data_IF_971817476195
#
_entry.id   IF_971817476195
#
_cell.length_a   1.000
_cell.length_b   1.000
_cell.length_c   1.000
_cell.angle_alpha   90.00
_cell.angle_beta   90.00
_cell.angle_gamma   90.00
#
_symmetry.space_group_name_H-M   'P 1'
#
loop_
_entity.id
_entity.type
_entity.pdbx_description
1 polymer ?
#
# COMPACT_ATOMS: atom_id res chain seq x y z
N UNK A 1 -3.12 4.39 47.44
CA UNK A 1 -3.46 3.02 46.67
C UNK A 1 -4.08 3.25 45.28
N UNK A 2 -3.54 2.97 44.58
CA UNK A 2 -3.88 2.98 43.11
C UNK A 2 -4.13 1.33 42.57
N UNK A 3 -5.76 1.85 42.25
CA UNK A 3 -6.57 0.28 41.22
C UNK A 3 -5.85 0.08 40.13
N UNK A 4 -5.35 -1.04 40.20
CA UNK A 4 -5.26 -1.97 39.16
C UNK A 4 -6.06 -1.86 38.65
N UNK A 5 -6.56 -1.89 37.05
CA UNK A 5 -7.62 -2.27 36.17
C UNK A 5 -6.75 -3.69 34.63
N UNK A 6 -6.46 -5.10 35.49
CA UNK A 6 -5.88 -5.86 34.58
C UNK A 6 -7.21 -5.77 33.83
N UNK A 7 -5.87 -6.11 32.74
CA UNK A 7 -6.24 -7.04 31.24
C UNK A 7 -7.09 -7.92 31.36
N UNK A 8 -8.27 -8.02 31.13
CA UNK A 8 -9.02 -9.19 30.47
C UNK A 8 -9.90 -9.13 29.56
N UNK A 9 -9.36 -8.97 28.45
CA UNK A 9 -9.94 -9.24 27.35
C UNK A 9 -9.18 -9.71 26.00
N UNK A 10 -9.06 -11.16 26.53
CA UNK A 10 -8.86 -12.03 25.05
C UNK A 10 -9.04 -13.52 25.44
N UNK A 11 -9.88 -14.01 25.32
CA UNK A 11 -10.09 -15.24 25.48
C UNK A 11 -11.52 -15.62 25.21
N UNK A 12 -12.56 -15.55 24.12
CA UNK A 12 -13.67 -16.61 23.71
C UNK A 12 -14.16 -16.56 22.37
N UNK A 13 -13.56 -16.43 21.58
CA UNK A 13 -14.05 -16.70 20.37
C UNK A 13 -13.95 -18.02 19.86
N UNK A 14 -14.81 -18.73 19.89
CA UNK A 14 -14.43 -20.60 19.14
C UNK A 14 -14.16 -20.57 17.93
N UNK A 15 -13.51 -21.37 17.69
CA UNK A 15 -13.42 -21.92 16.55
C UNK A 15 -14.89 -22.32 16.02
N UNK A 16 -15.53 -21.21 15.26
CA UNK A 16 -16.22 -22.18 13.95
C UNK A 16 -15.57 -22.70 12.98
N UNK A 17 -16.26 -23.83 12.50
CA UNK A 17 -15.47 -24.33 11.45
C UNK A 17 -16.21 -23.85 10.34
N UNK A 18 -14.84 -23.04 9.72
CA UNK A 18 -14.71 -22.32 8.21
C UNK A 18 -14.86 -23.94 7.48
N UNK A 19 -15.69 -23.73 6.42
CA UNK A 19 -15.75 -24.48 5.72
C UNK A 19 -14.46 -24.96 4.94
N UNK A 20 -14.50 -26.29 5.41
CA UNK A 20 -13.04 -26.80 5.03
C UNK A 20 -12.56 -26.78 3.36
N UNK A 21 -11.07 -25.42 3.31
CA UNK A 21 -11.36 -25.10 1.97
C UNK A 21 -10.72 -26.26 1.20
N UNK A 22 -10.76 -27.29 0.11
CA UNK A 22 -10.40 -28.29 -0.23
C UNK A 22 -9.54 -28.11 -1.02
N UNK A 23 -8.10 -28.15 -0.58
CA UNK A 23 -7.49 -27.60 -1.27
C UNK A 23 -6.56 -29.23 -2.64
N UNK A 24 -6.97 -28.85 -3.25
CA UNK A 24 -6.85 -29.46 -4.30
C UNK A 24 -5.13 -30.06 -4.57
N UNK A 25 -4.87 -31.21 -4.45
CA UNK A 25 -3.01 -31.49 -4.36
C UNK A 25 -3.06 -32.17 -6.02
N UNK A 26 -2.60 -31.27 -6.44
CA UNK A 26 -1.82 -31.82 -7.87
C UNK A 26 -1.04 -30.47 -8.80
N UNK A 27 0.22 -30.21 -8.45
CA UNK A 27 1.31 -29.32 -8.82
C UNK A 27 0.97 -27.64 -9.13
N UNK A 28 0.97 -27.47 -7.44
CA UNK A 28 0.48 -26.14 -7.33
C UNK A 28 1.26 -25.60 -7.79
N UNK A 29 1.75 -23.89 -8.09
CA UNK A 29 3.04 -23.23 -8.14
C UNK A 29 2.30 -22.44 -7.03
N UNK A 30 3.53 -22.50 -6.17
CA UNK A 30 3.53 -21.40 -5.25
C UNK A 30 4.60 -20.22 -5.13
N UNK A 31 3.76 -19.00 -4.86
CA UNK A 31 5.00 -17.55 -5.11
C UNK A 31 4.58 -17.02 -3.79
N UNK A 32 5.97 -16.76 -3.14
CA UNK A 32 6.12 -15.82 -2.00
C UNK A 32 6.27 -14.59 -2.16
N UNK A 33 6.16 -13.66 -1.63
CA UNK A 33 5.62 -12.25 -2.29
C UNK A 33 5.90 -11.45 -0.76
N UNK A 34 6.81 -10.06 -0.46
CA UNK A 34 6.79 -9.44 0.73
C UNK A 34 6.50 -8.13 0.25
N UNK A 35 5.82 -7.51 1.00
CA UNK A 35 5.56 -6.09 0.76
C UNK A 35 5.20 -5.29 2.39
N UNK A 36 6.15 -4.24 2.61
CA UNK A 36 6.07 -4.04 4.06
C UNK A 36 6.02 -5.24 5.27
N UNK A 37 6.74 -6.03 4.66
CA UNK A 37 7.16 -6.79 5.95
C UNK A 37 5.22 -7.64 6.11
N UNK A 38 4.73 -7.37 5.13
CA UNK A 38 3.42 -8.77 4.72
C UNK A 38 4.00 -9.60 4.06
N UNK A 39 3.60 -10.85 4.38
CA UNK A 39 4.41 -12.05 3.52
C UNK A 39 2.88 -12.37 3.09
N UNK A 40 2.97 -12.19 1.77
CA UNK A 40 1.82 -13.46 0.57
C UNK A 40 2.49 -14.49 0.50
N UNK A 41 1.40 -16.11 0.84
CA UNK A 41 1.66 -17.47 -0.15
C UNK A 41 1.02 -17.10 -1.30
N UNK A 42 0.96 -17.24 -2.58
CA UNK A 42 0.20 -17.16 -3.57
C UNK A 42 0.25 -18.39 -4.38
N UNK A 43 -1.15 -19.45 -4.40
CA UNK A 43 -1.11 -20.37 -4.47
C UNK A 43 -2.09 -20.26 -5.70
N UNK A 44 -1.50 -21.28 -6.99
CA UNK A 44 -2.28 -21.22 -8.78
C UNK A 44 -1.56 -22.93 -8.96
N UNK A 45 -2.65 -23.14 -9.72
CA UNK A 45 -2.54 -24.17 -10.80
C UNK A 45 -1.99 -23.90 -12.15
N UNK A 46 -2.36 -22.44 -12.27
CA UNK A 46 -1.49 -22.26 -13.91
C UNK A 46 -0.18 -21.40 -13.35
N UNK A 47 0.42 -21.51 -15.03
CA UNK A 47 1.84 -20.54 -15.10
C UNK A 47 1.76 -19.14 -15.17
N UNK A 48 2.07 -18.62 -14.04
CA UNK A 48 2.05 -17.06 -14.09
C UNK A 48 3.68 -16.27 -14.01
N UNK A 49 3.80 -15.99 -14.53
CA UNK A 49 4.92 -15.15 -15.03
C UNK A 49 5.15 -13.79 -14.17
N UNK A 50 6.38 -13.91 -13.48
CA UNK A 50 6.64 -12.44 -12.71
C UNK A 50 7.71 -11.43 -13.28
N UNK A 51 7.32 -10.25 -13.70
CA UNK A 51 7.98 -9.22 -14.28
C UNK A 51 9.77 -8.94 -12.91
N UNK A 52 10.04 -8.45 -13.47
CA UNK A 52 11.51 -8.14 -12.95
C UNK A 52 11.39 -6.82 -11.62
N UNK A 53 10.23 -6.52 -11.79
CA UNK A 53 9.89 -5.27 -10.60
C UNK A 53 9.44 -6.01 -9.44
N UNK A 54 8.37 -7.33 -9.39
CA UNK A 54 7.99 -7.59 -8.57
C UNK A 54 8.91 -8.93 -8.28
N UNK A 55 9.58 -9.27 -9.33
CA UNK A 55 11.13 -10.61 -8.34
C UNK A 55 11.90 -9.80 -7.40
N UNK A 56 12.25 -8.50 -7.20
CA UNK A 56 12.69 -7.75 -6.27
C UNK A 56 11.97 -8.35 -5.16
N UNK A 57 10.69 -8.39 -4.57
CA UNK A 57 9.52 -8.48 -3.39
C UNK A 57 9.49 -10.12 -3.41
N UNK A 58 10.15 -11.21 -4.44
CA UNK A 58 10.07 -12.46 -4.23
C UNK A 58 10.73 -13.11 -3.02
N UNK A 59 10.14 -13.89 -2.12
CA UNK A 59 11.38 -14.31 -1.34
C UNK A 59 11.58 -15.63 -1.30
N UNK A 60 12.77 -15.93 -1.11
CA UNK A 60 12.73 -17.60 -0.81
C UNK A 60 12.69 -18.34 0.30
N UNK A 61 12.89 -17.50 1.69
CA UNK A 61 12.99 -18.07 2.91
C UNK A 61 11.37 -18.45 2.95
N UNK A 62 11.53 -19.20 4.12
CA UNK A 62 10.23 -20.02 5.29
C UNK A 62 9.77 -19.05 5.75
N UNK A 63 8.90 -17.71 5.41
CA UNK A 63 8.37 -17.24 6.13
C UNK A 63 7.01 -17.74 6.45
N UNK A 64 6.32 -17.37 7.08
CA UNK A 64 4.91 -17.34 7.41
C UNK A 64 3.97 -16.48 6.48
N UNK A 65 2.65 -17.65 5.95
CA UNK A 65 2.31 -16.40 5.51
C UNK A 65 1.37 -15.32 6.16
N UNK A 66 1.25 -14.29 6.25
CA UNK A 66 0.54 -13.26 6.43
C UNK A 66 -0.86 -13.21 6.02
N UNK A 67 -0.70 -13.65 5.00
CA UNK A 67 -2.01 -13.86 3.89
C UNK A 67 -1.90 -14.93 2.57
N UNK A 68 -2.92 -15.72 2.66
CA UNK A 68 -3.06 -16.86 1.33
C UNK A 68 -4.19 -16.26 0.90
N UNK A 69 -3.47 -16.92 -0.66
CA UNK A 69 -3.90 -16.17 -1.73
C UNK A 69 -4.51 -17.50 -2.78
N UNK A 70 -5.65 -18.01 -2.72
CA UNK A 70 -5.53 -19.47 -3.87
C UNK A 70 -6.38 -18.42 -5.13
N UNK A 71 -6.16 -18.97 -6.14
CA UNK A 71 -6.27 -17.81 -7.58
C UNK A 71 -7.07 -19.34 -8.05
N UNK A 72 -8.34 -19.12 -8.64
CA UNK A 72 -8.57 -20.08 -9.44
C UNK A 72 -9.25 -19.36 -10.79
N UNK A 73 -9.66 -20.33 -11.87
CA UNK A 73 -10.23 -19.68 -13.15
C UNK A 73 -11.43 -20.34 -13.29
N UNK A 74 -12.46 -20.24 -12.10
CA UNK A 74 -13.17 -21.19 -11.80
C UNK A 74 -14.12 -20.10 -11.63
N UNK A 75 -14.39 -19.34 -12.00
CA UNK A 75 -15.55 -17.80 -12.57
C UNK A 75 -16.78 -18.20 -12.23
N UNK A 76 -17.82 -19.55 -13.00
CA UNK A 76 -19.08 -19.89 -12.79
C UNK A 76 -19.43 -20.20 -11.32
N UNK A 77 -19.42 -20.33 -10.10
CA UNK A 77 -19.46 -20.06 -9.00
C UNK A 77 -19.79 -18.87 -7.99
N UNK A 78 -19.89 -17.86 -8.99
CA UNK A 78 -20.05 -16.77 -8.07
C UNK A 78 -21.15 -15.59 -8.06
N UNK A 79 -22.02 -15.58 -7.34
CA UNK A 79 -22.93 -14.85 -7.39
C UNK A 79 -22.70 -13.34 -7.15
N UNK A 80 -23.28 -12.15 -7.89
CA UNK A 80 -22.46 -11.10 -7.49
C UNK A 80 -23.93 -10.53 -6.09
N UNK A 81 -23.53 -9.99 -5.00
CA UNK A 81 -24.58 -9.70 -4.27
C UNK A 81 -25.08 -8.46 -4.62
N UNK A 82 -26.24 -8.44 -3.74
CA UNK A 82 -27.09 -7.02 -4.00
C UNK A 82 -26.47 -5.71 -3.17
N UNK A 83 -25.75 -5.55 -2.51
CA UNK A 83 -25.24 -4.61 -1.72
C UNK A 83 -23.88 -3.90 -2.19
N UNK A 84 -23.26 -2.90 -2.89
CA UNK A 84 -22.19 -2.84 -2.95
C UNK A 84 -21.71 -1.40 -1.82
N UNK A 85 -20.66 -1.51 -1.53
CA UNK A 85 -19.41 -0.16 -1.18
C UNK A 85 -18.57 0.15 -2.44
N UNK A 86 -18.51 1.47 -2.69
CA UNK A 86 -17.45 1.69 -4.30
C UNK A 86 -16.14 2.29 -3.45
N UNK A 87 -14.99 1.70 -4.35
CA UNK A 87 -13.51 1.80 -3.56
C UNK A 87 -13.52 2.50 -4.98
N UNK A 88 -12.36 3.86 -4.85
CA UNK A 88 -11.75 4.56 -5.84
C UNK A 88 -10.49 3.98 -6.33
N UNK A 89 -10.22 3.20 -7.55
CA UNK A 89 -9.15 3.25 -8.50
C UNK A 89 -9.25 1.84 -9.65
N UNK A 90 -8.86 0.67 -9.44
CA UNK A 90 -9.51 0.23 -10.58
C UNK A 90 -11.00 -0.17 -9.46
N UNK A 91 -12.52 0.21 -10.67
CA UNK A 91 -13.45 0.09 -9.69
C UNK A 91 -13.72 -1.07 -9.22
N UNK A 92 -12.97 -1.56 -7.68
CA UNK A 92 -13.31 -2.36 -6.65
C UNK A 92 -14.44 -2.38 -6.04
N UNK A 93 -15.20 -2.73 -6.45
CA UNK A 93 -16.75 -3.02 -5.30
C UNK A 93 -16.92 -3.76 -4.61
N UNK A 94 -17.44 -3.77 -2.99
CA UNK A 94 -17.05 -4.22 -2.01
C UNK A 94 -18.16 -4.84 -1.37
N UNK A 95 -18.48 -5.94 -1.28
CA UNK A 95 -19.71 -6.56 -0.58
C UNK A 95 -19.38 -7.54 0.85
N UNK A 96 -20.31 -6.94 1.33
CA UNK A 96 -20.48 -7.97 2.82
C UNK A 96 -21.43 -8.84 2.91
N UNK A 97 -21.01 -10.81 2.81
CA UNK A 97 -22.20 -11.48 2.65
C UNK A 97 -21.58 -12.29 4.08
N UNK A 98 -22.57 -12.02 5.17
CA UNK A 98 -22.35 -12.95 6.77
C UNK A 98 -20.99 -12.26 7.10
N UNK A 99 -20.14 -13.34 7.15
CA UNK A 99 -18.35 -12.98 7.76
C UNK A 99 -17.77 -12.88 6.23
N UNK A 100 -18.12 -13.11 5.53
CA UNK A 100 -17.00 -12.98 4.23
C UNK A 100 -17.29 -11.60 3.75
N UNK A 101 -15.92 -10.92 2.98
CA UNK A 101 -15.55 -9.85 2.15
C UNK A 101 -15.24 -10.22 0.85
N UNK A 102 -16.33 -9.66 -0.16
CA UNK A 102 -16.21 -9.54 -1.65
C UNK A 102 -15.80 -8.73 -1.84
N UNK A 103 -14.84 -8.93 -2.77
CA UNK A 103 -14.10 -7.50 -3.81
C UNK A 103 -14.29 -8.08 -5.25
N UNK A 104 -15.25 -7.45 -6.00
CA UNK A 104 -15.49 -7.47 -7.31
C UNK A 104 -14.55 -6.07 -8.14
N UNK A 105 -13.50 -6.84 -9.02
CA UNK A 105 -12.81 -5.76 -10.11
C UNK A 105 -13.51 -5.59 -11.13
N UNK A 106 -13.91 -4.66 -11.59
CA UNK A 106 -14.66 -3.96 -12.71
C UNK A 106 -13.84 -4.28 -13.85
N UNK A 107 -14.15 -4.64 -15.17
CA UNK A 107 -13.18 -4.51 -16.37
C UNK A 107 -13.40 -3.91 -17.17
N UNK A 108 -14.63 -2.81 -16.54
CA UNK A 108 -15.37 -1.51 -17.92
C UNK A 108 -16.14 -2.37 -18.80
N UNK A 109 -16.69 -2.03 -20.09
CA UNK A 109 -17.66 -2.71 -21.13
C UNK A 109 -17.71 -4.47 -20.82
N UNK A 110 -16.48 -5.08 -20.78
CA UNK A 110 -17.03 -6.59 -20.27
C UNK A 110 -17.12 -6.98 -19.01
N UNK A 111 -17.08 -6.65 -18.33
CA UNK A 111 -17.86 -6.63 -16.80
C UNK A 111 -17.05 -7.19 -15.95
N UNK A 112 -16.71 -7.79 -14.75
CA UNK A 112 -15.79 -7.66 -13.82
C UNK A 112 -15.04 -8.79 -14.33
N UNK A 113 -13.66 -8.45 -13.98
CA UNK A 113 -12.47 -9.24 -14.00
C UNK A 113 -11.77 -10.12 -13.11
N UNK A 114 -12.18 -10.23 -12.41
CA UNK A 114 -11.81 -10.90 -11.00
C UNK A 114 -12.88 -10.78 -9.66
N UNK A 115 -12.91 -11.65 -9.10
CA UNK A 115 -13.99 -12.05 -7.70
C UNK A 115 -13.12 -12.63 -6.71
N UNK A 116 -12.99 -11.32 -5.97
CA UNK A 116 -12.10 -12.37 -4.44
C UNK A 116 -13.43 -12.41 -3.39
N UNK A 117 -13.11 -13.13 -2.77
CA UNK A 117 -13.81 -14.08 -1.40
C UNK A 117 -12.67 -14.09 -0.27
N UNK A 118 -12.74 -12.99 0.66
CA UNK A 118 -12.01 -12.69 2.22
C UNK A 118 -12.51 -12.91 3.17
N UNK A 119 -11.82 -13.78 4.07
CA UNK A 119 -11.88 -13.73 5.46
C UNK A 119 -12.16 -11.96 5.80
N UNK A 120 -12.81 -12.32 7.11
CA UNK A 120 -12.83 -10.81 7.68
C UNK A 120 -11.18 -10.04 8.24
N UNK A 121 -10.29 -11.21 8.65
CA UNK A 121 -9.02 -10.31 9.15
C UNK A 121 -8.33 -10.29 7.56
N UNK A 122 -8.92 -10.45 5.97
CA UNK A 122 -7.93 -10.74 5.07
C UNK A 122 -6.42 -11.77 4.86
N UNK A 123 -6.47 -12.51 5.98
CA UNK A 123 -5.70 -13.57 5.63
C UNK A 123 -6.05 -14.67 4.96
N UNK A 124 -6.94 -15.04 4.43
CA UNK A 124 -7.57 -15.92 3.46
C UNK A 124 -8.13 -15.14 2.41
N UNK A 125 -7.69 -15.51 1.20
CA UNK A 125 -8.17 -14.70 -0.14
C UNK A 125 -8.25 -15.87 -1.21
N UNK A 126 -9.51 -16.05 -1.11
CA UNK A 126 -9.83 -17.12 -3.10
C UNK A 126 -10.47 -15.62 -3.86
N UNK A 127 -9.07 -15.89 -5.01
CA UNK A 127 -9.49 -15.12 -6.52
C UNK A 127 -10.09 -15.94 -7.18
N UNK A 128 -11.30 -15.39 -8.06
CA UNK A 128 -11.35 -16.33 -9.33
C UNK A 128 -11.39 -15.49 -10.64
N UNK A 129 -11.04 -15.65 -11.51
CA UNK A 129 -10.36 -14.56 -12.35
C UNK A 129 -11.39 -15.39 -13.68
N UNK A 130 -11.87 -14.04 -14.50
CA UNK A 130 -12.95 -14.52 -15.95
C UNK A 130 -12.19 -14.67 -16.72
N UNK A 131 -11.64 -15.57 -16.93
CA UNK A 131 -11.16 -15.68 -18.40
C UNK A 131 -11.92 -16.11 -19.65
N UNK A 132 -13.03 -16.10 -19.42
CA UNK A 132 -14.09 -16.39 -20.73
C UNK A 132 -13.90 -14.70 -21.25
N UNK A 133 -14.01 -13.47 -20.62
CA UNK A 133 -13.76 -12.14 -21.53
C UNK A 133 -12.19 -11.97 -21.42
N UNK A 134 -11.43 -12.43 -20.56
CA UNK A 134 -10.36 -12.02 -20.02
C UNK A 134 -8.97 -12.89 -20.41
N UNK A 135 -9.15 -13.81 -21.56
CA UNK A 135 -7.85 -14.80 -21.80
C UNK A 135 -6.32 -14.42 -21.49
N UNK A 136 -5.88 -13.45 -21.68
CA UNK A 136 -4.66 -12.95 -21.32
C UNK A 136 -4.20 -12.42 -20.09
N UNK A 137 -4.90 -12.37 -19.26
CA UNK A 137 -5.11 -11.98 -17.58
C UNK A 137 -3.72 -12.81 -16.48
N UNK A 138 -3.87 -14.24 -16.97
CA UNK A 138 -3.56 -15.27 -16.39
C UNK A 138 -1.72 -15.23 -16.04
N UNK A 139 -1.49 -14.76 -17.24
CA UNK A 139 0.04 -15.05 -17.01
C UNK A 139 0.73 -13.93 -16.52
N UNK A 140 0.44 -12.52 -15.93
CA UNK A 140 1.30 -11.48 -15.22
C UNK A 140 0.92 -11.68 -14.02
N UNK A 141 1.81 -12.12 -12.95
CA UNK A 141 1.62 -11.79 -11.43
C UNK A 141 1.09 -10.29 -11.40
N UNK A 142 1.13 -8.91 -11.61
CA UNK A 142 1.04 -7.81 -11.34
C UNK A 142 -0.08 -7.04 -11.69
N UNK A 143 -0.81 -8.16 -12.50
CA UNK A 143 -2.29 -7.85 -13.04
C UNK A 143 -3.29 -8.56 -11.85
N UNK A 144 -2.77 -9.68 -11.75
CA UNK A 144 -3.59 -10.25 -10.41
C UNK A 144 -3.59 -9.72 -9.17
N UNK A 145 -2.04 -9.22 -8.82
CA UNK A 145 -2.12 -8.32 -7.97
C UNK A 145 -2.78 -7.32 -7.60
N UNK A 146 -3.39 -6.71 -8.84
CA UNK A 146 -4.22 -5.50 -8.96
C UNK A 146 -5.23 -5.80 -8.94
N UNK A 147 -5.90 -7.02 -8.84
CA UNK A 147 -7.53 -7.62 -8.43
C UNK A 147 -7.44 -8.15 -7.28
N UNK A 148 -6.51 -8.27 -6.56
CA UNK A 148 -6.37 -8.26 -4.86
C UNK A 148 -7.21 -6.77 -4.36
N UNK A 149 -8.11 -7.20 -3.24
CA UNK A 149 -8.21 -6.04 -2.32
C UNK A 149 -7.04 -5.42 -1.83
N UNK A 150 -5.66 -5.11 -2.38
CA UNK A 150 -4.45 -4.97 -1.05
C UNK A 150 -4.72 -4.08 -0.78
N UNK A 151 -5.51 -2.70 -1.03
CA UNK A 151 -5.80 -1.50 -0.08
C UNK A 151 -6.10 -2.29 1.63
N UNK A 152 -7.33 -2.69 1.61
CA UNK A 152 -8.16 -3.30 2.53
C UNK A 152 -6.97 -4.23 3.03
N UNK A 153 -6.12 -5.15 2.72
CA UNK A 153 -5.36 -5.80 3.29
C UNK A 153 -3.91 -5.04 3.79
N UNK A 154 -3.60 -4.24 3.29
CA UNK A 154 -2.25 -2.90 3.93
C UNK A 154 -2.77 -2.75 5.14
N UNK A 155 -4.38 -2.16 4.93
CA UNK A 155 -5.07 -1.20 5.94
C UNK A 155 -4.84 -2.06 7.44
N UNK A 156 -5.26 -3.82 7.08
CA UNK A 156 -6.13 -4.41 8.00
C UNK A 156 -4.40 -4.55 8.63
N UNK A 157 -3.36 -4.34 8.10
CA UNK A 157 -1.67 -4.78 8.78
C UNK A 157 -1.31 -3.58 9.53
N UNK A 158 -2.35 -2.05 9.26
CA UNK A 158 -1.68 -1.21 9.90
C UNK A 158 -0.64 -0.18 9.10
N UNK A 159 -1.11 -0.47 7.76
CA UNK A 159 -0.02 0.10 6.81
C UNK A 159 -0.89 1.24 6.09
N UNK A 160 -0.63 2.61 5.77
CA UNK A 160 -0.99 3.87 4.89
C UNK A 160 -0.56 3.54 3.97
N UNK A 161 -0.93 4.05 2.43
CA UNK A 161 -0.74 3.49 1.29
C UNK A 161 -0.80 5.13 0.70
N UNK A 162 0.47 6.08 0.34
CA UNK A 162 0.56 7.03 -0.22
C UNK A 162 1.00 7.17 -1.71
N UNK A 163 0.31 8.04 -2.41
CA UNK A 163 0.86 8.42 -3.82
C UNK A 163 1.92 9.76 -3.79
N UNK A 164 3.32 8.73 -3.66
CA UNK A 164 4.36 9.74 -3.11
C UNK A 164 5.65 9.27 -4.02
N UNK A 165 6.57 9.67 -4.31
CA UNK A 165 7.43 9.20 -4.63
C UNK A 165 8.92 9.34 -3.28
N UNK A 166 9.21 8.32 -3.04
CA UNK A 166 10.14 8.20 -1.88
C UNK A 166 11.18 8.07 -2.57
N UNK A 167 12.60 8.58 -2.13
CA UNK A 167 13.72 9.29 -1.86
C UNK A 167 14.21 8.26 -0.60
N UNK A 168 15.86 7.67 -0.37
CA UNK A 168 16.67 7.98 0.65
C UNK A 168 17.71 8.53 0.39
N UNK A 169 17.59 9.29 1.97
CA UNK A 169 19.25 10.11 1.47
C UNK A 169 19.67 9.50 3.52
N UNK A 170 21.03 8.67 3.08
CA UNK A 170 21.15 7.65 3.67
C UNK A 170 20.58 6.68 3.88
N UNK A 171 20.11 6.40 5.34
CA UNK A 171 19.00 5.70 5.93
C UNK A 171 17.90 6.37 6.19
N UNK A 172 17.35 7.49 5.98
CA UNK A 172 16.07 8.54 6.35
C UNK A 172 15.51 8.40 5.07
N UNK A 173 14.08 7.80 5.13
CA UNK A 173 13.12 7.87 3.38
C UNK A 173 12.45 9.47 4.14
N UNK A 174 12.53 9.87 2.49
CA UNK A 174 12.24 11.18 2.69
C UNK A 174 10.53 10.95 1.16
N UNK A 175 9.06 11.42 1.59
CA UNK A 175 8.12 11.01 0.73
C UNK A 175 8.23 12.12 0.16
N UNK A 176 7.73 12.50 -1.28
CA UNK A 176 7.46 13.78 -1.73
C UNK A 176 6.07 13.29 -2.34
N UNK A 177 4.92 14.08 -1.65
CA UNK A 177 3.59 14.13 -2.36
C UNK A 177 3.10 15.19 -2.94
N UNK A 178 1.86 14.19 -3.61
CA UNK A 178 1.03 16.35 -4.36
C UNK A 178 0.29 15.27 -5.57
N UNK A 179 -0.95 16.25 -5.89
CA UNK A 179 -1.54 16.07 -7.01
C UNK A 179 -0.09 15.88 -8.05
N UNK A 180 -0.67 14.87 -9.47
CA UNK A 180 -0.44 14.28 -10.12
C UNK A 180 -0.33 15.48 -11.10
N UNK A 181 1.33 15.22 -11.76
CA UNK A 181 2.28 16.62 -12.61
C UNK A 181 2.65 17.46 -12.12
N UNK A 182 2.58 17.59 -10.30
CA UNK A 182 3.57 18.47 -9.59
C UNK A 182 4.29 18.42 -9.87
N UNK A 183 5.27 17.35 -9.62
CA UNK A 183 6.70 17.51 -10.14
C UNK A 183 7.32 16.72 -8.34
N UNK A 184 6.61 15.91 -8.44
CA UNK A 184 6.78 14.55 -7.62
C UNK A 184 8.67 13.72 -8.13
N UNK A 185 7.89 13.34 -9.07
CA UNK A 185 9.35 12.56 -9.85
C UNK A 185 10.60 13.79 -10.13
N UNK A 186 10.24 15.14 -10.34
CA UNK A 186 11.10 16.36 -10.51
C UNK A 186 12.49 16.26 -9.81
N UNK A 187 11.26 16.19 -8.21
CA UNK A 187 12.36 16.53 -6.86
C UNK A 187 12.97 15.32 -6.57
N UNK A 188 12.74 14.06 -6.91
CA UNK A 188 12.95 12.79 -6.68
C UNK A 188 14.46 12.76 -7.36
N UNK A 189 14.26 13.15 -8.77
CA UNK A 189 15.69 13.07 -9.57
C UNK A 189 16.50 14.21 -9.31
N UNK A 190 15.94 15.50 -8.83
CA UNK A 190 17.16 16.59 -8.12
C UNK A 190 18.02 16.45 -7.05
N UNK A 191 16.99 15.43 -6.20
CA UNK A 191 18.12 15.23 -5.10
C UNK A 191 18.90 14.08 -5.29
N UNK A 192 18.47 13.34 -6.22
CA UNK A 192 19.37 12.07 -6.79
C UNK A 192 20.91 12.98 -7.27
N UNK A 193 20.34 13.30 -8.29
CA UNK A 193 21.40 14.75 -9.46
C UNK A 193 22.08 15.46 -8.02
N UNK A 194 21.50 16.10 -7.47
CA UNK A 194 22.28 17.53 -6.33
C UNK A 194 23.55 16.58 -5.32
N UNK A 195 22.53 15.90 -4.35
CA UNK A 195 22.79 14.81 -3.23
C UNK A 195 23.12 13.35 -2.96
N UNK A 196 23.19 12.75 -4.27
CA UNK A 196 23.20 11.16 -4.28
C UNK A 196 22.26 10.55 -3.85
N UNK A 197 20.89 10.92 -3.01
CA UNK A 197 19.83 10.21 -2.55
C UNK A 197 19.95 9.42 -3.53
N UNK A 198 18.67 8.23 -3.09
CA UNK A 198 18.59 7.04 -3.69
C UNK A 198 16.78 7.24 -3.65
N UNK A 199 16.46 6.97 -5.23
CA UNK A 199 15.15 6.79 -5.85
C UNK A 199 14.77 5.23 -5.59
N UNK A 200 13.63 5.36 -4.61
CA UNK A 200 13.08 4.11 -3.82
C UNK A 200 12.01 3.86 -4.68
N UNK A 201 10.82 4.56 -4.61
CA UNK A 201 9.82 4.25 -5.40
C UNK A 201 9.63 5.47 -6.35
N UNK A 202 8.57 5.44 -7.39
CA UNK A 202 8.44 6.57 -8.14
C UNK A 202 6.61 7.27 -8.11
N UNK A 203 6.21 6.76 -7.46
CA UNK A 203 4.81 7.14 -7.36
C UNK A 203 3.61 6.47 -6.31
N UNK A 204 3.93 5.11 -5.81
CA UNK A 204 3.45 4.82 -4.86
C UNK A 204 4.48 4.21 -3.54
N UNK A 205 3.73 3.99 -2.58
CA UNK A 205 4.83 4.20 -1.54
C UNK A 205 3.84 3.90 0.00
N UNK A 206 4.68 2.47 0.18
CA UNK A 206 3.76 1.85 2.00
C UNK A 206 4.48 2.45 2.67
N UNK A 207 3.80 2.74 4.16
CA UNK A 207 3.88 3.31 5.24
C UNK A 207 3.29 2.35 6.06
N UNK A 208 4.21 1.79 7.40
CA UNK A 208 4.10 1.53 8.29
C UNK A 208 4.31 1.71 9.93
N UNK A 209 3.57 1.34 10.86
CA UNK A 209 4.44 1.68 11.91
C UNK A 209 4.62 0.21 12.27
N UNK A 210 6.01 0.03 12.79
CA UNK A 210 6.53 -1.02 13.72
C UNK A 210 7.81 -0.53 14.84
N UNK A 211 7.69 -2.04 15.74
CA UNK A 211 8.05 -1.54 17.18
C UNK A 211 9.31 -0.28 16.60
N UNK A 212 10.06 -0.40 16.24
CA UNK A 212 11.54 0.72 15.69
C UNK A 212 11.27 1.94 15.05
N UNK A 213 9.88 2.19 15.02
CA UNK A 213 9.16 3.16 14.80
C UNK A 213 8.36 3.44 13.63
N UNK A 214 8.32 4.60 12.63
CA UNK A 214 7.64 4.61 11.66
C UNK A 214 8.50 4.34 10.36
N UNK A 215 8.54 3.54 9.19
CA UNK A 215 8.96 3.12 8.26
C UNK A 215 7.61 3.12 7.15
N UNK A 216 8.99 3.52 5.98
CA UNK A 216 8.56 3.42 4.50
C UNK A 216 9.14 2.50 3.53
N UNK A 217 8.39 1.57 2.25
CA UNK A 217 8.80 0.74 1.77
C UNK A 217 8.26 1.37 0.14
N UNK A 218 9.01 0.97 -0.91
CA UNK A 218 8.58 0.87 -1.86
C UNK A 218 7.08 -0.34 -2.33
N UNK A 219 6.58 0.45 -3.46
CA UNK A 219 5.03 -0.65 -3.62
C UNK A 219 5.39 -0.79 -5.43
N UNK A 220 5.64 -1.85 -5.57
CA UNK A 220 5.92 -1.92 -7.18
C UNK A 220 4.65 -1.97 -8.50
N UNK A 221 3.67 -2.08 -7.51
CA UNK A 221 2.50 -1.80 -8.88
C UNK A 221 2.36 -0.32 -8.90
N UNK A 222 1.42 -0.05 -10.16
CA UNK A 222 0.62 1.27 -10.56
C UNK A 222 1.96 2.53 -10.60
N UNK A 223 2.93 2.40 -10.49
CA UNK A 223 4.22 3.35 -10.95
C UNK A 223 4.20 3.72 -12.10
N UNK A 224 4.66 5.12 -12.69
CA UNK A 224 4.69 5.34 -13.99
C UNK A 224 6.07 5.06 -14.56
N UNK A 225 7.07 5.24 -13.42
CA UNK A 225 8.15 4.81 -14.06
C UNK A 225 8.83 3.57 -13.12
N UNK A 226 9.49 2.22 -14.23
CA UNK A 226 9.75 1.26 -13.30
C UNK A 226 10.94 1.18 -11.71
N UNK A 227 10.84 2.13 -11.43
CA UNK A 227 11.99 2.68 -10.20
C UNK A 227 10.82 2.01 -9.12
N UNK A 228 11.33 0.97 -8.28
CA UNK A 228 10.50 0.19 -7.22
C UNK A 228 11.68 -0.36 -6.62
N UNK A 229 11.95 -0.42 -5.42
CA UNK A 229 13.16 -1.11 -4.60
C UNK A 229 12.50 -1.64 -3.36
N UNK A 230 13.14 -2.73 -2.99
CA UNK A 230 12.31 -3.26 -1.85
C UNK A 230 12.97 -2.94 -0.30
N UNK A 231 13.57 -2.02 -0.26
CA UNK A 231 14.14 -1.30 0.88
C UNK A 231 13.60 -0.48 1.75
N UNK A 232 14.12 -1.07 2.75
CA UNK A 232 12.99 -0.37 4.16
C UNK A 232 13.95 0.69 4.16
N UNK A 233 13.20 2.07 4.81
CA UNK A 233 14.01 3.17 5.53
C UNK A 233 13.26 3.66 6.70
N UNK A 234 13.87 4.55 7.44
CA UNK A 234 13.49 5.35 8.59
C UNK A 234 12.39 6.30 8.04
N UNK A 235 11.10 6.49 8.28
CA UNK A 235 10.42 7.56 7.93
C UNK A 235 10.97 8.89 8.47
N UNK A 236 11.35 9.62 7.50
CA UNK A 236 11.94 11.53 8.18
C UNK A 236 11.08 11.87 7.98
N UNK A 237 10.40 12.26 6.87
CA UNK A 237 9.24 12.92 6.39
C UNK A 237 8.57 13.08 5.21
N UNK A 238 7.37 13.93 5.26
CA UNK A 238 6.69 13.53 4.21
C UNK A 238 6.48 15.50 3.69
N UNK A 239 6.93 15.10 2.36
CA UNK A 239 6.82 16.56 1.73
C UNK A 239 5.64 17.23 0.78
N UNK A 240 5.40 17.82 1.00
CA UNK A 240 3.97 18.15 0.01
C UNK A 240 4.59 19.11 -0.83
N UNK A 241 4.77 18.86 -1.86
CA UNK A 241 5.11 19.91 -2.94
C UNK A 241 3.96 20.90 -3.82
N UNK A 242 4.92 21.94 -4.26
CA UNK A 242 3.58 23.17 -4.36
C UNK A 242 4.41 23.83 -5.16
N UNK A 243 4.14 24.09 -6.71
CA UNK A 243 4.49 24.97 -7.77
C UNK A 243 4.49 26.46 -7.66
N UNK A 244 5.98 26.90 -7.27
CA UNK A 244 6.07 28.40 -7.16
C UNK A 244 7.37 29.02 -7.79
N UNK A 245 7.23 30.25 -7.71
CA UNK A 245 8.82 30.92 -8.47
C UNK A 245 9.61 31.40 -7.10
N UNK A 246 9.42 31.20 -6.06
CA UNK A 246 10.54 31.29 -5.21
C UNK A 246 10.37 30.12 -4.12
N UNK A 247 11.65 29.72 -3.93
CA UNK A 247 11.83 28.63 -2.92
C UNK A 247 11.39 28.46 -1.85
N UNK A 248 10.43 28.17 -1.12
CA UNK A 248 10.20 28.28 0.60
C UNK A 248 9.56 27.06 1.37
N UNK A 249 10.08 26.76 1.99
CA UNK A 249 9.64 25.35 3.33
C UNK A 249 8.69 25.84 5.03
N UNK A 250 7.57 25.37 4.20
CA UNK A 250 7.00 25.97 5.69
C UNK A 250 6.70 24.34 6.46
N UNK A 251 7.08 23.99 7.70
CA UNK A 251 6.46 22.95 8.40
C UNK A 251 4.52 23.10 9.17
N UNK A 252 4.39 22.22 8.35
CA UNK A 252 2.58 21.77 8.83
C UNK A 252 2.15 21.40 9.89
N UNK A 253 1.27 21.81 10.42
CA UNK A 253 1.40 21.14 11.99
C UNK A 253 -0.01 20.66 12.19
N UNK A 254 -0.62 19.93 12.83
CA UNK A 254 -2.24 18.76 12.88
C UNK A 254 -3.23 19.53 12.02
N UNK A 255 -3.85 20.13 12.04
CA UNK A 255 -4.76 20.21 11.00
C UNK A 255 -4.19 20.62 9.48
N UNK A 256 -3.72 21.00 9.30
CA UNK A 256 -3.28 21.80 8.29
C UNK A 256 -2.39 20.34 7.33
N UNK A 257 -2.16 19.43 8.33
CA UNK A 257 -1.05 18.51 7.90
C UNK A 257 -2.13 17.12 7.38
N UNK A 258 -3.35 17.00 8.13
CA UNK A 258 -4.06 16.01 7.94
C UNK A 258 -5.01 16.86 6.49
N UNK A 259 -5.21 17.63 6.39
CA UNK A 259 -6.54 18.14 5.43
C UNK A 259 -5.41 18.48 3.82
N UNK A 260 -4.25 18.92 4.30
CA UNK A 260 -3.08 18.51 3.06
C UNK A 260 -2.86 16.66 2.70
N UNK A 261 -2.94 16.03 3.58
CA UNK A 261 -2.01 15.05 3.24
C UNK A 261 -3.54 13.55 2.95
N UNK A 262 -4.38 13.99 3.48
CA UNK A 262 -5.86 12.91 3.12
C UNK A 262 -5.49 13.26 1.70
N UNK A 263 -5.76 13.83 0.80
CA UNK A 263 -5.92 13.87 -0.82
C UNK A 263 -4.98 13.43 -1.60
N UNK A 264 -3.69 13.10 -0.72
CA UNK A 264 -2.92 12.39 -1.42
C UNK A 264 -2.29 10.80 -0.48
N UNK A 265 -3.29 10.52 -0.25
CA UNK A 265 -3.61 9.13 0.27
C UNK A 265 -4.37 8.31 -0.31
N UNK A 266 -4.27 7.04 -1.10
CA UNK A 266 -5.11 6.02 -1.27
C UNK A 266 -5.98 5.81 -0.27
N UNK A 267 -6.95 6.55 0.11
CA UNK A 267 -7.77 5.96 1.21
C UNK A 267 -9.37 4.77 0.77
N UNK A 268 -9.09 3.81 0.72
CA UNK A 268 -9.79 3.10 0.72
C UNK A 268 -11.17 2.69 1.43
N UNK A 269 -12.30 3.12 0.89
CA UNK A 269 -13.87 3.57 1.15
C UNK A 269 -14.55 2.47 1.53
N UNK A 270 -14.11 1.10 1.42
CA UNK A 270 -14.53 -0.06 1.88
C UNK A 270 -16.10 -0.33 2.83
N UNK A 271 -15.10 0.08 3.82
CA UNK A 271 -16.09 0.16 5.36
C UNK A 271 -15.64 2.04 5.74
N UNK A 272 -16.72 2.22 6.87
CA UNK A 272 -16.78 3.64 7.40
C UNK A 272 -15.71 3.33 8.40
N UNK A 273 -16.07 1.93 9.24
CA UNK A 273 -14.63 1.57 10.38
C UNK A 273 -13.40 1.83 9.87
N UNK A 274 -13.61 1.15 8.53
CA UNK A 274 -11.52 0.93 7.85
C UNK A 274 -11.15 2.33 7.51
N UNK A 275 -12.34 3.07 7.03
CA UNK A 275 -12.15 4.67 6.79
C UNK A 275 -11.85 5.38 8.09
N UNK A 276 -12.12 5.03 9.07
CA UNK A 276 -12.42 5.82 11.00
C UNK A 276 -10.38 5.05 11.13
N UNK A 277 -10.21 3.97 10.95
CA UNK A 277 -8.79 3.45 11.33
C UNK A 277 -7.77 4.14 10.39
N UNK A 278 -7.74 4.39 9.28
CA UNK A 278 -6.74 5.05 8.59
C UNK A 278 -6.51 6.21 8.79
N UNK A 279 -8.11 7.40 9.44
CA UNK A 279 -7.63 8.58 9.75
C UNK A 279 -6.65 8.49 10.97
N UNK A 280 -7.34 7.62 11.92
CA UNK A 280 -6.28 7.42 13.18
C UNK A 280 -4.84 7.09 13.30
N UNK A 281 -4.52 6.01 12.38
CA UNK A 281 -3.08 6.21 11.58
C UNK A 281 -2.82 7.05 11.35
N UNK A 282 -2.97 7.59 10.75
CA UNK A 282 -2.33 9.06 9.94
C UNK A 282 -2.12 10.23 11.38
N UNK A 283 -3.76 10.43 12.33
CA UNK A 283 -3.20 11.02 12.94
C UNK A 283 -1.54 10.33 13.75
N UNK A 284 -1.48 9.38 13.98
CA UNK A 284 -0.87 8.83 14.82
C UNK A 284 0.69 8.71 14.36
N UNK A 285 0.60 9.24 12.88
CA UNK A 285 1.78 8.96 12.13
C UNK A 285 1.91 11.14 12.58
N UNK A 286 1.45 12.07 12.32
CA UNK A 286 2.07 13.25 12.69
C UNK A 286 1.73 13.36 13.88
N UNK A 287 1.88 12.58 14.88
CA UNK A 287 2.79 13.02 16.12
C UNK A 287 3.76 13.01 15.87
N UNK A 288 4.89 12.28 15.38
CA UNK A 288 5.86 11.49 15.08
C UNK A 288 6.94 12.15 13.75
N UNK A 289 5.92 11.65 12.91
CA UNK A 289 6.93 12.47 11.59
C UNK A 289 6.49 14.01 11.03
N UNK A 290 7.55 14.54 10.84
CA UNK A 290 7.02 15.92 10.23
C UNK A 290 6.45 16.37 9.33
N UNK A 291 5.60 16.89 8.62
CA UNK A 291 5.08 17.09 7.21
C UNK A 291 5.99 18.66 6.88
N UNK A 292 6.09 19.03 5.77
CA UNK A 292 6.37 19.88 4.96
C UNK A 292 5.63 20.70 4.14
N UNK A 293 5.13 21.61 3.49
CA UNK A 293 4.82 21.86 2.19
C UNK A 293 5.96 22.54 1.69
N UNK A 294 6.92 21.90 0.64
CA UNK A 294 7.60 22.92 -0.20
C UNK A 294 6.89 23.66 -1.29
N UNK A 295 7.02 24.90 -1.11
CA UNK A 295 6.70 25.87 -2.48
C UNK A 295 8.02 25.95 -3.46
N UNK A 296 8.22 25.54 -4.63
CA UNK A 296 9.48 25.41 -5.27
C UNK A 296 9.62 25.60 -6.81
N UNK A 297 10.57 25.88 -7.41
CA UNK A 297 10.96 26.05 -8.54
C UNK A 297 11.11 24.10 -8.81
N UNK A 298 11.95 24.29 -10.37
CA UNK A 298 12.34 22.57 -10.25
C UNK A 298 13.54 22.95 -10.73
N UNK A 299 14.76 23.33 -9.55
CA UNK A 299 15.94 23.18 -10.07
C UNK A 299 16.60 22.83 -8.34
N UNK A 300 17.95 23.19 -8.41
CA UNK A 300 18.83 22.57 -7.15
C UNK A 300 18.80 23.72 -6.29
N UNK A 301 18.05 24.96 -6.26
CA UNK A 301 17.78 25.63 -5.23
C UNK A 301 16.68 25.48 -4.36
N UNK A 302 16.11 24.42 -4.67
CA UNK A 302 14.31 23.85 -4.16
C UNK A 302 15.19 22.34 -3.24
N UNK A 303 16.37 21.48 -3.95
CA UNK A 303 16.79 21.24 -2.92
C UNK A 303 17.63 21.84 -1.70
N UNK A 304 18.47 22.36 -2.59
CA UNK A 304 19.03 23.28 -0.88
C UNK A 304 18.20 23.87 0.19
N UNK A 305 16.76 24.45 -0.03
CA UNK A 305 16.19 25.18 0.64
C UNK A 305 15.55 23.94 1.62
N UNK A 306 14.99 22.73 1.10
CA UNK A 306 14.41 21.82 1.46
C UNK A 306 15.55 21.08 2.80
N UNK A 307 17.41 21.17 2.28
CA UNK A 307 17.85 20.32 2.89
C UNK A 307 18.32 20.76 4.29
N UNK A 308 18.45 22.74 4.00
CA UNK A 308 18.69 23.32 4.91
C UNK A 308 17.47 23.37 6.25
N UNK A 309 16.64 22.80 5.58
CA UNK A 309 15.21 23.22 6.76
C UNK A 309 15.38 21.86 7.28
N UNK A 310 15.56 20.48 6.74
CA UNK A 310 15.75 19.09 7.25
C UNK A 310 16.35 18.83 8.07
N UNK A 311 17.88 19.80 8.11
CA UNK A 311 19.15 19.34 8.90
C UNK A 311 18.75 20.18 10.09
N UNK A 312 18.36 21.20 9.79
CA UNK A 312 17.85 22.37 11.10
C UNK A 312 16.84 21.83 12.22
N UNK A 313 15.75 21.06 11.52
CA UNK A 313 14.62 20.22 12.33
C UNK A 313 15.14 19.06 12.62
N UNK A 314 16.56 18.74 12.78
CA UNK A 314 17.38 17.46 12.97
C UNK A 314 16.39 16.02 12.51
N UNK A 315 15.89 16.09 10.57
CA UNK A 315 15.31 15.07 10.26
C UNK A 315 16.49 14.23 9.39
N UNK A 316 17.63 15.16 8.48
CA UNK A 316 18.51 14.46 8.50
C UNK A 316 19.97 15.23 8.54
N UNK A 317 21.21 14.27 8.59
CA UNK A 317 22.02 14.69 9.46
C UNK A 317 23.41 15.66 8.20
N UNK A 318 24.08 16.34 8.07
CA UNK A 318 24.90 17.40 7.25
C UNK A 318 25.41 16.87 6.44
#
# INVERSE_FOLDING_TARGET
MPHNLDNEYVEHRGRQQFCSFPLPLRRNMKFTLRFSKITFHIHTKEKIEIDDTLKKFACTNNFNADVTVLISWDWKTHAIPTVSMTGNDLVQNYYIEQDTYLCETQGGAKGAIAMCRCTPDFSHIQCALNLDNYAYIPQQMDFILRTLPMRAIFQQFGTLFFHAAQIAVKDTGILFTAPSGTGKTTQAKLWETYRGARRICADRTLVRRLPEGWRTFGYPLDGSEPICSEEEHALGAVVLLRQGQQNQVVRLNGRHAIAALMPQMVIDGWSAEAKAREIELLANLLEEIPVYQLTCTPDETAVRCLEQRLIKDGVIES
#
